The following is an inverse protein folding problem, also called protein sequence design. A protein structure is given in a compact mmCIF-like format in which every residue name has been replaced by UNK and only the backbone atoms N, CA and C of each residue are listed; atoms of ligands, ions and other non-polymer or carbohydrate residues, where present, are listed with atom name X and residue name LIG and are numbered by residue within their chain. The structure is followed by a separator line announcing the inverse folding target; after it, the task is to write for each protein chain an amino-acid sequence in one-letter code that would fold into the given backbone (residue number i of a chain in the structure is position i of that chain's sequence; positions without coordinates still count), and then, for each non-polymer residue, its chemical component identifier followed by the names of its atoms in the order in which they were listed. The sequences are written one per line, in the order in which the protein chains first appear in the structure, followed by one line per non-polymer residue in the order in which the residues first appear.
data_IF_245187447193
#
_entry.id   IF_245187447193
#
_cell.length_a   1.000
_cell.length_b   1.000
_cell.length_c   1.000
_cell.angle_alpha   90.00
_cell.angle_beta   90.00
_cell.angle_gamma   90.00
#
_symmetry.space_group_name_H-M   'P 1'
#
loop_
_entity.id
_entity.type
_entity.pdbx_description
1 polymer ?
#
# COMPACT_ATOMS: atom_id res chain seq x y z
N UNK A 1 1.59 -7.12 20.12
CA UNK A 1 1.25 -7.50 19.21
C UNK A 1 -0.54 -7.36 19.62
N UNK A 2 -1.17 -6.11 19.19
CA UNK A 2 -2.42 -6.21 19.44
C UNK A 2 -2.94 -6.93 18.17
N UNK A 3 -3.16 -7.96 18.31
CA UNK A 3 -4.42 -9.00 17.34
C UNK A 3 -5.47 -7.77 17.05
N UNK A 4 -5.70 -7.64 15.83
CA UNK A 4 -6.61 -7.22 15.36
C UNK A 4 -7.78 -7.90 15.18
N UNK A 5 -8.60 -8.39 15.72
CA UNK A 5 -9.82 -9.57 15.73
C UNK A 5 -10.53 -8.88 14.57
N UNK A 6 -10.91 -9.90 13.05
CA UNK A 6 -11.77 -9.42 11.86
C UNK A 6 -12.89 -9.14 12.02
N UNK A 7 -13.58 -8.04 11.70
CA UNK A 7 -14.95 -7.63 12.01
C UNK A 7 -15.61 -8.26 10.84
N UNK A 8 -16.95 -8.02 11.39
CA UNK A 8 -18.10 -8.49 10.35
C UNK A 8 -17.83 -7.66 9.22
N UNK A 9 -17.54 -6.63 8.92
CA UNK A 9 -17.31 -5.83 7.73
C UNK A 9 -15.91 -6.09 6.88
N UNK A 10 -15.14 -6.24 7.67
CA UNK A 10 -13.93 -7.07 6.63
C UNK A 10 -14.15 -8.25 5.99
N UNK A 11 -14.41 -8.90 7.09
CA UNK A 11 -15.04 -10.15 6.50
C UNK A 11 -16.16 -10.23 5.33
N UNK A 12 -17.26 -9.17 4.84
CA UNK A 12 -17.99 -8.98 3.70
C UNK A 12 -16.67 -8.34 2.79
N UNK A 13 -15.99 -7.82 3.23
CA UNK A 13 -15.41 -7.53 2.18
C UNK A 13 -14.07 -8.27 1.48
N UNK A 14 -13.54 -9.04 2.44
CA UNK A 14 -12.72 -10.20 1.94
C UNK A 14 -13.61 -10.94 0.99
N UNK A 15 -14.96 -11.20 1.10
CA UNK A 15 -16.14 -12.00 0.08
C UNK A 15 -15.87 -11.74 -1.33
N UNK A 16 -16.27 -10.08 -0.80
CA UNK A 16 -16.16 -9.45 -1.99
C UNK A 16 -15.01 -9.53 -3.16
N UNK A 17 -13.73 -9.51 -2.80
CA UNK A 17 -12.53 -9.67 -3.22
C UNK A 17 -12.09 -11.36 -3.70
N UNK A 18 -12.71 -11.96 -2.93
CA UNK A 18 -12.65 -13.26 -3.70
C UNK A 18 -13.50 -14.04 -4.78
N UNK A 19 -14.52 -13.19 -4.80
CA UNK A 19 -15.57 -13.49 -5.63
C UNK A 19 -15.17 -12.32 -7.35
N UNK A 20 -13.98 -11.69 -6.98
CA UNK A 20 -13.55 -10.73 -7.71
C UNK A 20 -12.38 -11.06 -8.33
N UNK A 21 -11.51 -12.27 -8.15
CA UNK A 21 -10.72 -12.95 -8.38
C UNK A 21 -9.57 -12.77 -7.72
N UNK A 22 -9.21 -12.16 -6.13
CA UNK A 22 -7.95 -12.49 -5.54
C UNK A 22 -8.44 -13.80 -4.89
N UNK A 23 -6.88 -14.42 -5.09
CA UNK A 23 -6.89 -15.57 -4.94
C UNK A 23 -5.86 -16.00 -3.55
N UNK A 24 -4.54 -14.81 -3.77
CA UNK A 24 -3.83 -15.12 -2.71
C UNK A 24 -3.86 -15.21 -1.25
N UNK A 25 -4.36 -15.99 -0.28
CA UNK A 25 -4.37 -16.04 1.54
C UNK A 25 -4.17 -15.18 2.10
N UNK A 26 -2.36 -15.23 1.99
CA UNK A 26 -1.99 -14.15 2.17
C UNK A 26 -2.51 -12.51 2.58
N UNK A 27 -2.52 -12.48 1.25
CA UNK A 27 -2.93 -10.76 1.08
C UNK A 27 -4.52 -10.77 1.69
N UNK A 28 -5.32 -11.58 1.51
CA UNK A 28 -6.82 -11.68 2.21
C UNK A 28 -6.44 -11.52 3.66
N UNK A 29 -5.65 -12.25 4.19
CA UNK A 29 -6.00 -12.21 5.57
C UNK A 29 -4.36 -10.88 6.19
N UNK A 30 -4.00 -10.43 5.35
CA UNK A 30 -3.51 -9.07 5.42
C UNK A 30 -4.15 -8.21 5.65
N UNK A 31 -5.17 -7.87 4.54
CA UNK A 31 -6.60 -7.11 4.25
C UNK A 31 -7.15 -6.83 5.39
N UNK A 32 -8.04 -8.22 5.84
CA UNK A 32 -9.04 -8.69 6.55
C UNK A 32 -8.49 -8.09 8.03
N UNK A 33 -7.30 -8.26 8.51
CA UNK A 33 -6.78 -7.77 10.02
C UNK A 33 -6.03 -6.44 9.94
N UNK A 34 -6.29 -5.63 8.95
CA UNK A 34 -5.51 -4.27 8.60
C UNK A 34 -6.77 -3.59 9.07
N UNK A 35 -7.45 -2.65 9.98
CA UNK A 35 -8.27 -1.65 10.53
C UNK A 35 -7.96 -0.81 9.46
N UNK A 36 -8.57 -0.79 8.14
CA UNK A 36 -8.36 0.25 7.39
C UNK A 36 -9.18 1.65 7.81
N UNK A 37 -10.43 1.49 8.89
CA UNK A 37 -11.02 2.94 9.40
C UNK A 37 -9.91 3.75 9.99
N UNK A 38 -8.69 3.31 10.30
CA UNK A 38 -7.53 4.23 10.64
C UNK A 38 -6.91 4.75 9.54
N UNK A 39 -7.09 4.48 8.39
CA UNK A 39 -6.36 5.10 7.04
C UNK A 39 -7.33 6.29 6.52
N UNK A 40 -8.43 6.66 6.83
CA UNK A 40 -9.61 7.86 6.27
C UNK A 40 -9.71 9.04 7.37
N UNK A 41 -10.52 10.06 7.01
CA UNK A 41 -11.08 10.60 8.04
C UNK A 41 -12.25 9.99 8.68
N UNK A 42 -12.30 10.24 10.60
CA UNK A 42 -13.58 9.36 11.10
C UNK A 42 -14.53 9.28 10.62
N UNK A 43 -14.95 10.61 10.18
CA UNK A 43 -16.42 10.87 8.86
C UNK A 43 -16.89 10.13 8.20
N UNK A 44 -15.57 9.08 7.66
CA UNK A 44 -15.79 8.32 6.27
C UNK A 44 -16.02 6.37 6.91
N UNK A 45 -15.25 6.67 8.09
CA UNK A 45 -14.62 5.37 9.08
C UNK A 45 -15.82 4.32 8.78
N UNK A 46 -17.21 4.72 9.09
CA UNK A 46 -18.53 3.61 8.01
C UNK A 46 -18.69 3.11 7.10
N UNK A 47 -17.42 3.95 6.18
CA UNK A 47 -17.90 3.20 5.09
C UNK A 47 -16.44 2.30 4.61
N UNK A 48 -15.14 2.48 5.51
CA UNK A 48 -13.97 1.92 5.15
C UNK A 48 -14.14 0.42 5.16
N UNK A 49 -14.79 -0.43 4.72
CA UNK A 49 -14.78 -1.77 3.98
C UNK A 49 -15.80 -1.50 2.76
N UNK A 50 -16.54 -0.51 2.49
CA UNK A 50 -16.91 -0.35 0.82
C UNK A 50 -15.66 -0.88 0.09
N UNK A 51 -16.15 -1.59 -0.84
CA UNK A 51 -15.16 -1.77 -1.75
C UNK A 51 -14.81 -0.21 -2.77
N UNK A 52 -14.52 0.46 -2.43
CA UNK A 52 -14.58 2.29 -3.21
C UNK A 52 -13.71 2.98 -2.64
N UNK A 53 -12.79 4.15 -3.57
CA UNK A 53 -11.92 4.42 -2.95
C UNK A 53 -12.73 6.00 -2.02
N UNK A 54 -12.13 6.38 -1.35
CA UNK A 54 -12.47 7.42 -0.27
C UNK A 54 -11.73 8.75 -0.14
N UNK A 55 -12.00 10.14 -0.15
CA UNK A 55 -11.12 11.03 -0.25
C UNK A 55 -10.49 10.99 1.28
N UNK A 56 -8.99 11.35 1.05
CA UNK A 56 -8.30 11.89 2.34
C UNK A 56 -8.22 13.01 2.66
N UNK A 57 -8.41 13.99 2.21
CA UNK A 57 -7.84 15.04 1.77
C UNK A 57 -6.76 15.62 1.05
N UNK A 58 -6.14 16.43 0.79
CA UNK A 58 -5.61 17.19 -0.08
C UNK A 58 -5.26 16.73 -1.49
N UNK A 59 -7.31 16.65 -1.69
CA UNK A 59 -7.13 16.36 -3.42
C UNK A 59 -6.65 14.62 -3.43
N UNK A 60 -6.77 13.91 -2.39
CA UNK A 60 -6.17 12.60 -2.82
C UNK A 60 -7.27 11.78 -2.29
N UNK A 61 -7.32 10.20 -2.32
CA UNK A 61 -8.13 9.15 -1.80
C UNK A 61 -7.46 8.29 -1.32
N UNK A 62 -7.36 7.43 -0.56
CA UNK A 62 -7.41 6.17 -0.24
C UNK A 62 -7.70 5.43 -1.82
N UNK A 63 -7.21 4.29 -1.97
CA UNK A 63 -7.49 3.35 -3.09
C UNK A 63 -8.69 2.59 -2.94
N UNK A 64 -9.17 1.82 -3.70
CA UNK A 64 -10.18 0.85 -3.92
C UNK A 64 -9.98 -0.31 -3.14
N UNK A 65 -10.52 -0.79 -1.91
CA UNK A 65 -9.68 -2.55 -2.00
C UNK A 65 -9.37 -3.50 -2.45
N UNK A 66 -10.42 -3.29 -3.81
CA UNK A 66 -9.76 -4.16 -4.85
C UNK A 66 -8.69 -3.84 -5.53
N UNK A 67 -8.60 -2.47 -6.10
CA UNK A 67 -7.22 -2.04 -6.39
C UNK A 67 -5.95 -2.41 -5.45
N UNK A 68 -5.90 -1.79 -4.56
CA UNK A 68 -4.81 -2.71 -3.10
C UNK A 68 -4.88 -4.22 -3.55
N UNK A 69 -5.90 -5.11 -2.95
CA UNK A 69 -5.60 -6.13 -3.22
C UNK A 69 -5.34 -6.94 -4.66
N UNK A 70 -5.65 -6.54 -5.66
CA UNK A 70 -5.04 -6.87 -7.04
C UNK A 70 -3.27 -6.48 -7.00
N UNK A 71 -3.06 -4.95 -7.15
CA UNK A 71 -1.51 -4.79 -7.37
C UNK A 71 -0.80 -5.18 -6.07
N UNK A 72 -1.75 -5.28 -5.25
CA UNK A 72 -0.62 -6.36 -4.01
C UNK A 72 -0.08 -8.29 -4.20
N UNK A 73 -1.61 -8.62 -4.86
CA UNK A 73 -1.34 -10.22 -5.43
C UNK A 73 -0.56 -10.60 -6.41
N UNK A 74 -0.65 -9.03 -7.44
CA UNK A 74 0.62 -9.51 -8.96
C UNK A 74 2.15 -9.03 -7.90
N UNK A 75 2.23 -8.01 -7.43
CA UNK A 75 3.29 -8.10 -7.04
C UNK A 75 3.87 -9.42 -5.71
N UNK A 76 2.69 -9.79 -5.09
CA UNK A 76 3.15 -11.25 -3.86
C UNK A 76 3.63 -12.45 -5.41
N UNK A 77 3.36 -12.25 -6.78
CA UNK A 77 3.59 -13.69 -7.63
C UNK A 77 5.40 -13.57 -6.92
N UNK A 78 5.82 -12.73 -7.45
CA UNK A 78 7.62 -12.24 -7.23
C UNK A 78 7.70 -12.74 -5.86
N UNK A 79 9.26 -13.11 -5.51
CA UNK A 79 9.47 -12.96 -4.46
C UNK A 79 10.25 -11.36 -4.15
N UNK A 80 9.75 -10.91 -3.63
CA UNK A 80 10.03 -9.41 -3.36
C UNK A 80 9.83 -8.81 -1.62
N UNK A 81 11.40 -9.05 -1.62
CA UNK A 81 11.76 -8.73 0.17
C UNK A 81 11.92 -7.54 0.22
N UNK A 82 12.08 -6.74 -0.94
CA UNK A 82 12.65 -5.26 -0.76
C UNK A 82 11.75 -4.08 -1.75
N UNK A 83 10.58 -3.78 -0.93
CA UNK A 83 9.88 -3.18 -2.08
C UNK A 83 9.83 -1.54 -1.91
N UNK A 84 10.11 -0.41 -3.37
CA UNK A 84 9.39 0.44 -3.33
C UNK A 84 8.06 0.72 -4.03
N UNK A 85 7.68 1.89 -2.85
CA UNK A 85 6.18 2.30 -3.37
C UNK A 85 6.09 4.07 -3.51
N UNK A 86 5.23 4.38 -4.28
CA UNK A 86 5.65 5.42 -4.89
C UNK A 86 3.75 6.00 -4.77
N UNK A 87 3.76 7.14 -3.78
CA UNK A 87 2.39 7.64 -3.53
C UNK A 87 1.98 7.01 -1.68
N UNK A 88 2.26 7.29 -1.15
CA UNK A 88 1.95 6.98 1.00
C UNK A 88 0.57 6.58 0.78
N UNK A 89 -0.06 8.39 0.31
CA UNK A 89 -0.88 8.62 0.67
C UNK A 89 -1.37 8.30 2.09
N UNK A 90 -2.57 7.51 2.37
CA UNK A 90 -2.97 7.50 3.95
C UNK A 90 -2.22 6.59 4.36
N UNK A 91 -0.78 5.77 3.52
CA UNK A 91 -0.36 4.67 4.81
C UNK A 91 -0.60 3.48 4.23
N UNK A 92 -2.11 2.87 3.83
CA UNK A 92 -3.03 1.46 3.70
C UNK A 92 -2.33 0.67 3.54
N UNK A 93 -2.07 1.00 1.27
CA UNK A 93 -0.60 0.52 0.44
C UNK A 93 0.36 -0.25 1.48
N UNK A 94 0.51 0.80 2.25
CA UNK A 94 2.22 0.82 2.94
C UNK A 94 1.97 0.06 3.97
N UNK A 95 1.10 0.04 4.90
CA UNK A 95 0.64 -1.49 5.80
C UNK A 95 0.52 -2.47 5.45
N UNK A 96 -0.42 -2.60 4.52
CA UNK A 96 -0.11 -3.85 3.85
C UNK A 96 1.01 -4.47 3.19
N UNK A 97 1.80 -4.04 2.46
CA UNK A 97 2.95 -4.27 2.24
C UNK A 97 3.65 -4.54 2.97
N UNK A 98 4.02 -4.12 4.05
CA UNK A 98 4.82 -3.78 5.43
C UNK A 98 4.63 -5.27 6.53
N UNK A 99 3.33 -5.77 6.48
CA UNK A 99 3.31 -7.06 6.94
C UNK A 99 3.11 -8.64 6.00
N UNK A 100 3.90 -7.96 4.37
CA UNK A 100 3.96 -9.12 3.65
C UNK A 100 5.23 -9.16 2.77
N UNK A 101 6.23 -8.01 3.37
CA UNK A 101 7.52 -8.27 3.08
C UNK A 101 8.69 -7.87 3.89
N UNK A 102 9.82 -8.16 4.14
CA UNK A 102 10.69 -8.15 5.26
C UNK A 102 11.05 -6.30 5.33
N UNK A 103 11.04 -5.16 3.97
CA UNK A 103 11.21 -3.68 3.87
C UNK A 103 10.50 -3.18 2.81
N UNK A 104 9.82 -1.59 3.21
CA UNK A 104 8.71 -1.10 2.51
C UNK A 104 9.89 0.20 2.60
N UNK A 105 9.91 0.73 1.01
CA UNK A 105 10.62 2.02 1.22
C UNK A 105 9.57 2.67 0.19
N UNK A 106 9.16 3.63 0.72
CA UNK A 106 7.71 4.79 0.45
C UNK A 106 8.11 5.98 0.33
N UNK A 107 7.52 6.66 -1.15
CA UNK A 107 8.00 7.92 -1.35
C UNK A 107 6.80 8.74 -1.57
N UNK A 108 6.62 10.03 -0.64
CA UNK A 108 5.31 10.97 -0.56
C UNK A 108 6.02 11.86 -1.29
N UNK A 109 4.66 12.77 -2.23
CA UNK A 109 5.37 14.18 -2.00
C UNK A 109 4.67 15.18 -1.78
N UNK A 110 3.60 14.84 -0.86
CA UNK A 110 2.76 15.59 0.53
C UNK A 110 3.36 15.41 1.47
N UNK A 111 3.84 16.09 2.18
CA UNK A 111 4.72 16.37 3.55
C UNK A 111 3.61 15.87 4.74
N UNK A 112 2.46 16.26 4.41
CA UNK A 112 1.14 16.61 5.09
C UNK A 112 0.92 14.96 5.66
N UNK A 113 0.44 14.39 4.01
CA UNK A 113 -0.40 12.81 3.91
C UNK A 113 1.22 11.64 4.70
N UNK A 114 2.29 12.05 4.52
CA UNK A 114 3.47 11.50 4.81
C UNK A 114 3.76 11.92 6.81
N UNK A 115 3.52 12.48 6.72
CA UNK A 115 3.40 13.07 8.63
C UNK A 115 2.37 11.93 9.06
N UNK A 116 1.02 12.31 8.77
CA UNK A 116 -0.15 11.41 9.01
C UNK A 116 0.18 9.89 9.00
N UNK A 117 0.63 9.41 7.77
CA UNK A 117 0.59 8.08 7.59
C UNK A 117 2.23 7.16 8.60
N UNK A 118 3.24 8.21 8.70
CA UNK A 118 4.36 7.55 9.70
C UNK A 118 3.79 7.59 11.09
N UNK A 119 2.98 8.28 11.28
CA UNK A 119 2.08 8.49 12.44
C UNK A 119 1.29 6.69 12.84
N UNK A 120 0.36 6.74 11.79
CA UNK A 120 -0.47 5.76 12.18
C UNK A 120 0.00 4.27 11.50
N UNK A 121 1.49 4.41 10.91
CA UNK A 121 2.42 2.96 10.81
C UNK A 121 2.63 2.68 12.00
N UNK A 122 3.46 3.68 12.87
CA UNK A 122 4.35 3.79 14.09
C UNK A 122 3.05 2.91 15.22
N UNK A 123 1.83 3.36 15.02
CA UNK A 123 0.99 3.20 16.00
C UNK A 123 0.24 1.66 15.55
N UNK A 124 0.91 1.31 14.82
CA UNK A 124 -0.12 -0.03 13.81
C UNK A 124 1.48 -1.27 14.36
N UNK A 125 2.35 -0.49 15.41
CA UNK A 125 3.76 -1.66 15.19
C UNK A 125 4.43 -1.68 14.05
N UNK A 126 4.76 -1.17 12.76
CA UNK A 126 5.37 -1.64 11.36
C UNK A 126 6.57 -0.27 11.52
N UNK A 127 7.41 -1.18 11.77
CA UNK A 127 8.70 -0.74 12.25
C UNK A 127 9.48 -0.74 10.65
N UNK A 128 9.47 -1.60 9.89
CA UNK A 128 9.81 -2.16 8.13
C UNK A 128 9.46 -1.08 7.40
N UNK A 129 9.51 0.20 7.60
CA UNK A 129 9.09 1.08 6.69
C UNK A 129 9.77 2.37 7.31
N UNK A 130 10.53 2.45 5.73
CA UNK A 130 10.95 3.78 5.64
C UNK A 130 10.35 4.56 4.52
N UNK A 131 10.38 5.94 5.06
CA UNK A 131 9.47 7.06 4.30
C UNK A 131 10.48 8.45 3.89
N UNK A 132 9.76 8.58 2.45
CA UNK A 132 10.41 10.02 2.12
C UNK A 132 9.70 10.59 1.36
N UNK A 133 10.04 12.38 1.87
CA UNK A 133 9.49 13.14 1.60
C UNK A 133 10.19 13.56 -0.09
N UNK A 134 9.33 14.18 -1.27
CA UNK A 134 10.00 13.56 -2.47
C UNK A 134 9.04 13.67 -3.58
N UNK A 135 10.00 13.68 -4.78
CA UNK A 135 9.16 13.68 -6.24
C UNK A 135 8.96 11.72 -6.67
N UNK A 136 8.16 11.45 -6.30
CA UNK A 136 8.31 9.85 -6.96
C UNK A 136 8.89 9.10 -7.81
N UNK A 137 8.44 10.30 -8.75
CA UNK A 137 9.41 9.67 -10.04
C UNK A 137 11.02 9.60 -10.35
N UNK A 138 11.26 10.30 -9.17
CA UNK A 138 13.10 9.90 -8.91
C UNK A 138 12.69 8.51 -8.17
N UNK A 139 12.13 7.63 -7.56
CA UNK A 139 12.07 6.51 -6.95
C UNK A 139 13.33 7.05 -5.48
N UNK A 140 14.00 6.50 -5.24
CA UNK A 140 14.81 6.39 -4.06
C UNK A 140 16.23 5.66 -4.35
N UNK A 141 17.12 6.20 -5.06
CA UNK A 141 17.98 5.61 -5.80
C UNK A 141 19.47 5.37 -4.87
N UNK A 142 19.46 5.85 -3.69
CA UNK A 142 20.51 5.62 -2.53
C UNK A 142 19.55 4.09 -1.95
N UNK A 143 18.68 3.55 -1.86
CA UNK A 143 17.89 2.51 -1.78
C UNK A 143 17.78 1.03 -2.51
N UNK A 144 17.96 1.66 -3.84
CA UNK A 144 18.32 0.60 -5.34
C UNK A 144 19.40 -0.30 -4.69
N UNK A 145 18.95 -1.57 -5.42
CA UNK A 145 18.10 -2.09 -6.12
C UNK A 145 16.58 -2.21 -4.92
N UNK A 146 15.77 -2.77 -5.88
CA UNK A 146 14.40 -2.88 -5.66
C UNK A 146 13.66 -4.35 -6.08
N UNK A 147 13.19 -5.35 -5.37
CA UNK A 147 12.91 -6.35 -5.83
C UNK A 147 11.22 -6.32 -6.28
N UNK A 148 10.66 -5.54 -5.84
CA UNK A 148 8.93 -4.98 -6.34
C UNK A 148 9.64 -3.60 -6.80
N UNK A 149 8.40 -2.86 -7.62
CA UNK A 149 8.30 -1.26 -6.95
C UNK A 149 6.55 -1.43 -7.62
N UNK A 150 5.71 -0.68 -6.55
CA UNK A 150 4.60 -0.61 -6.80
C UNK A 150 4.63 1.22 -6.75
N UNK A 151 3.75 1.45 -7.96
CA UNK A 151 3.15 2.84 -8.28
C UNK A 151 1.68 2.95 -7.61
N UNK A 152 0.99 3.87 -7.02
CA UNK A 152 -0.07 3.88 -6.25
C UNK A 152 -0.54 5.28 -6.80
N UNK A 153 -0.18 6.23 -7.22
CA UNK A 153 -0.34 7.19 -8.26
C UNK A 153 -0.51 7.06 -9.84
N UNK A 154 -1.60 7.73 -10.17
CA UNK A 154 -1.82 7.69 -11.72
C UNK A 154 -0.64 8.29 -12.31
N UNK A 155 0.05 7.36 -13.37
CA UNK A 155 0.84 7.29 -14.46
C UNK A 155 0.51 7.87 -15.83
N UNK A 156 0.98 8.65 -16.43
CA UNK A 156 0.85 8.91 -18.29
C UNK A 156 1.71 7.66 -18.53
N UNK A 157 2.91 7.64 -17.82
CA UNK A 157 3.85 6.77 -18.88
C UNK A 157 5.31 6.33 -17.37
N UNK A 158 5.91 5.29 -18.06
CA UNK A 158 6.47 4.47 -17.20
C UNK A 158 7.79 5.08 -17.11
N UNK A 159 8.36 5.60 -15.42
CA UNK A 159 9.22 6.05 -14.99
C UNK A 159 10.67 5.75 -15.25
N UNK A 160 11.41 5.89 -16.66
CA UNK A 160 12.86 5.25 -16.72
C UNK A 160 13.79 4.82 -15.17
N UNK A 161 13.65 6.01 -14.20
CA UNK A 161 14.14 6.35 -13.43
C UNK A 161 13.73 5.01 -12.27
N UNK A 162 12.63 4.75 -12.04
CA UNK A 162 12.44 3.72 -11.28
C UNK A 162 12.48 2.34 -12.04
N UNK A 163 12.59 2.08 -13.44
CA UNK A 163 13.00 0.83 -13.80
C UNK A 163 14.67 0.64 -14.00
N UNK A 164 15.44 1.50 -13.93
CA UNK A 164 16.81 2.12 -13.50
C UNK A 164 16.93 1.45 -12.03
N UNK A 165 16.13 1.03 -11.15
CA UNK A 165 16.22 1.54 -9.62
C UNK A 165 15.75 -0.58 -9.27
N UNK A 166 14.86 -1.32 -10.61
CA UNK A 166 14.76 -2.53 -10.06
C UNK A 166 15.62 -3.33 -10.10
N UNK A 167 15.77 -4.33 -9.44
CA UNK A 167 16.56 -5.68 -9.21
C UNK A 167 16.49 -6.33 -10.41
N UNK A 168 17.39 -6.98 -10.88
CA UNK A 168 17.77 -8.50 -11.99
C UNK A 168 16.32 -9.23 -11.71
N UNK A 169 15.20 -9.15 -12.63
CA UNK A 169 13.99 -10.07 -12.28
C UNK A 169 13.24 -9.58 -11.23
N UNK A 170 13.33 -8.03 -11.44
CA UNK A 170 12.61 -7.27 -10.36
C UNK A 170 11.34 -6.78 -11.16
N UNK A 171 10.02 -7.06 -10.49
CA UNK A 171 9.12 -6.14 -11.00
C UNK A 171 8.28 -4.74 -10.36
N UNK A 172 7.62 -4.64 -11.44
CA UNK A 172 7.66 -2.81 -11.48
C UNK A 172 5.48 -3.23 -11.38
N UNK A 173 4.66 -2.88 -10.33
CA UNK A 173 3.03 -3.25 -10.95
C UNK A 173 2.60 -1.07 -11.04
N UNK A 174 2.06 -1.00 -12.13
CA UNK A 174 1.91 0.59 -11.94
C UNK A 174 0.29 0.31 -12.28
N UNK A 175 -0.70 1.17 -11.97
CA UNK A 175 -1.88 0.93 -12.67
C UNK A 175 -2.50 1.79 -14.06
#
# INVERSE_FOLDING_TARGET
MTAFTSSGPARRLISILRQAGITNQQVLDVIETTPRQLFMPESLAHKAYENTALPIGNGQTISQPLMVATMTQLLMQHDCKKVLEIGTGSGYQTAILARLVDHVYSVERIAQLQYHAKRRLRSLDLHNVSMRHGDGWEGWRSKAPFGGVIVTAAATEVPQALVEQLADGGVMIIP
#
